data_IF_961913858619
#
_entry.id   IF_961913858619
#
_cell.length_a   1.000
_cell.length_b   1.000
_cell.length_c   1.000
_cell.angle_alpha   90.00
_cell.angle_beta   90.00
_cell.angle_gamma   90.00
#
_symmetry.space_group_name_H-M   'P 1'
#
loop_
_entity.id
_entity.type
_entity.pdbx_description
1 polymer ?
#
# COMPACT_ATOMS: atom_id res chain seq x y z
N UNK A 1 -32.26 18.46 -6.55
CA UNK A 1 -30.86 17.28 -7.00
C UNK A 1 -30.91 16.03 -5.78
N UNK A 2 -31.58 15.00 -7.34
CA UNK A 2 -32.18 13.91 -7.19
C UNK A 2 -31.21 12.73 -6.24
N UNK A 3 -31.56 12.62 -4.72
CA UNK A 3 -30.97 11.92 -4.13
C UNK A 3 -30.27 10.58 -4.53
N UNK A 4 -31.21 10.30 -5.44
CA UNK A 4 -31.31 8.47 -5.62
C UNK A 4 -30.00 8.53 -6.91
N UNK A 5 -29.67 9.23 -7.76
CA UNK A 5 -28.99 9.78 -8.81
C UNK A 5 -27.64 9.14 -8.48
N UNK A 6 -26.98 10.65 -7.16
CA UNK A 6 -25.52 10.77 -6.41
C UNK A 6 -25.41 8.80 -5.98
N UNK A 7 -26.56 8.06 -5.58
CA UNK A 7 -25.78 7.06 -5.11
C UNK A 7 -25.67 6.33 -5.92
N UNK A 8 -26.46 6.11 -7.29
CA UNK A 8 -26.41 5.02 -8.01
C UNK A 8 -24.69 5.39 -8.59
N UNK A 9 -24.60 6.75 -8.67
CA UNK A 9 -23.12 6.88 -9.11
C UNK A 9 -22.22 6.78 -8.27
N UNK A 10 -22.43 6.57 -7.00
CA UNK A 10 -20.84 6.80 -6.00
C UNK A 10 -21.06 5.20 -5.99
N UNK A 11 -22.27 3.83 -6.10
CA UNK A 11 -22.30 2.63 -6.24
C UNK A 11 -21.86 2.03 -7.42
N UNK A 12 -22.05 2.59 -8.52
CA UNK A 12 -21.28 2.37 -9.79
C UNK A 12 -19.80 2.48 -9.87
N UNK A 13 -19.35 3.63 -8.99
CA UNK A 13 -17.84 3.83 -8.85
C UNK A 13 -17.30 3.00 -7.83
N UNK A 14 -17.21 2.55 -6.67
CA UNK A 14 -17.09 1.66 -5.88
C UNK A 14 -17.36 0.27 -6.41
N UNK A 15 -18.06 -0.45 -7.35
CA UNK A 15 -18.20 -1.61 -8.15
C UNK A 15 -16.67 -1.64 -9.81
N UNK A 16 -16.44 -0.42 -9.76
CA UNK A 16 -15.85 -0.03 -11.14
C UNK A 16 -14.03 0.07 -9.99
N UNK A 17 -13.77 0.67 -9.20
CA UNK A 17 -12.75 0.91 -8.10
C UNK A 17 -12.58 -0.86 -7.44
N UNK A 18 -13.32 -1.71 -7.50
CA UNK A 18 -13.54 -2.88 -7.03
C UNK A 18 -12.95 -3.66 -7.93
N UNK A 19 -13.43 -3.92 -9.44
CA UNK A 19 -12.74 -4.57 -10.27
C UNK A 19 -11.68 -4.29 -10.76
N UNK A 20 -11.43 -2.91 -10.39
CA UNK A 20 -10.01 -2.34 -10.85
C UNK A 20 -8.60 -2.89 -10.09
N UNK A 21 -9.12 -2.79 -8.57
CA UNK A 21 -8.50 -3.76 -7.55
C UNK A 21 -8.41 -5.26 -7.55
N UNK A 22 -9.20 -5.64 -8.36
CA UNK A 22 -8.83 -7.38 -8.46
C UNK A 22 -8.38 -7.45 -9.60
N UNK A 23 -8.68 -6.51 -11.00
CA UNK A 23 -7.86 -6.63 -11.62
C UNK A 23 -6.42 -6.75 -11.79
N UNK A 24 -5.91 -5.71 -10.91
CA UNK A 24 -4.27 -5.41 -10.51
C UNK A 24 -4.09 -6.28 -9.70
N UNK A 25 -4.52 -6.77 -8.62
CA UNK A 25 -4.21 -7.90 -7.87
C UNK A 25 -3.87 -9.14 -8.71
N UNK A 26 -4.60 -9.14 -9.68
CA UNK A 26 -4.23 -10.84 -10.09
C UNK A 26 -2.98 -10.55 -11.62
N UNK A 27 -3.06 -9.15 -11.84
CA UNK A 27 -1.70 -8.77 -12.53
C UNK A 27 -0.68 -8.48 -11.77
N UNK A 28 -0.57 -8.70 -10.52
CA UNK A 28 0.94 -8.57 -9.81
C UNK A 28 1.22 -9.83 -9.51
N UNK A 29 -0.13 -11.09 -9.27
CA UNK A 29 0.52 -11.97 -9.32
C UNK A 29 0.42 -13.18 -10.59
N UNK A 30 0.16 -12.60 -11.41
CA UNK A 30 0.28 -13.57 -12.50
C UNK A 30 1.77 -12.83 -13.58
N UNK A 31 2.23 -11.68 -12.78
CA UNK A 31 3.41 -11.77 -13.94
C UNK A 31 4.68 -10.56 -12.83
N UNK A 32 5.15 -11.15 -11.50
CA UNK A 32 5.57 -10.11 -10.47
C UNK A 32 6.58 -9.75 -11.11
N UNK A 33 7.60 -10.28 -11.89
CA UNK A 33 8.90 -9.68 -12.46
C UNK A 33 7.97 -8.41 -13.26
N UNK A 34 7.21 -8.08 -14.08
CA UNK A 34 6.78 -7.24 -14.86
C UNK A 34 6.38 -5.88 -14.03
N UNK A 35 5.69 -6.93 -12.83
CA UNK A 35 5.25 -5.46 -12.26
C UNK A 35 6.13 -4.74 -11.39
N UNK A 36 7.46 -5.42 -10.73
CA UNK A 36 8.51 -4.79 -10.08
C UNK A 36 9.22 -3.58 -10.82
N UNK A 37 9.54 -3.83 -12.47
CA UNK A 37 9.86 -3.26 -13.27
C UNK A 37 9.13 -1.84 -13.66
N UNK A 38 7.90 -2.23 -13.28
CA UNK A 38 7.12 -1.24 -13.64
C UNK A 38 6.49 0.28 -12.66
N UNK A 39 7.21 -0.58 -11.50
CA UNK A 39 6.99 0.18 -10.20
C UNK A 39 8.22 0.98 -9.92
N UNK A 40 9.42 0.61 -10.20
CA UNK A 40 10.64 1.02 -10.70
C UNK A 40 9.94 2.30 -11.55
N UNK A 41 9.92 1.95 -12.39
CA UNK A 41 9.63 3.45 -13.82
C UNK A 41 8.99 3.94 -13.36
N UNK A 42 7.94 3.80 -12.82
CA UNK A 42 6.59 4.77 -12.25
C UNK A 42 7.43 5.31 -10.94
N UNK A 43 8.32 4.93 -10.27
CA UNK A 43 8.82 5.76 -8.94
C UNK A 43 10.03 6.41 -9.49
N UNK A 44 10.25 6.09 -10.34
CA UNK A 44 12.28 6.88 -10.55
C UNK A 44 11.34 8.27 -11.31
N UNK A 45 10.24 8.08 -12.19
CA UNK A 45 9.51 8.89 -12.97
C UNK A 45 8.70 10.21 -11.71
N UNK A 46 8.20 9.22 -10.75
CA UNK A 46 7.11 10.41 -9.79
C UNK A 46 8.77 10.86 -9.11
N UNK A 47 9.63 10.30 -8.99
CA UNK A 47 11.10 11.15 -8.27
C UNK A 47 11.53 12.49 -9.11
N UNK A 48 11.35 11.84 -10.16
CA UNK A 48 12.08 13.17 -11.43
C UNK A 48 11.00 14.29 -11.75
N UNK A 49 9.54 13.91 -11.06
CA UNK A 49 8.55 14.73 -11.24
C UNK A 49 8.13 15.90 -10.01
N UNK A 50 8.63 15.15 -9.21
CA UNK A 50 8.12 15.95 -7.71
C UNK A 50 9.79 16.98 -7.74
N UNK A 51 11.08 16.15 -7.80
CA UNK A 51 12.28 17.14 -8.28
C UNK A 51 12.06 18.45 -8.73
N UNK A 52 11.07 18.72 -10.09
CA UNK A 52 10.86 19.83 -10.98
C UNK A 52 10.05 20.20 -10.16
N UNK A 53 9.07 19.64 -9.69
CA UNK A 53 8.11 20.63 -8.66
C UNK A 53 8.60 21.29 -7.81
N UNK A 54 9.92 21.12 -7.01
CA UNK A 54 10.60 21.47 -5.98
C UNK A 54 11.16 22.44 -6.90
N UNK A 55 11.97 22.26 -7.39
CA UNK A 55 12.83 23.32 -8.34
C UNK A 55 12.01 24.40 -9.08
N UNK A 56 11.08 24.23 -9.69
CA UNK A 56 9.60 25.37 -9.86
C UNK A 56 9.31 26.02 -8.87
N UNK A 57 8.80 25.19 -7.58
CA UNK A 57 8.04 26.23 -6.40
C UNK A 57 9.64 27.03 -6.02
N UNK A 58 10.72 26.71 -6.07
CA UNK A 58 11.97 27.52 -5.59
C UNK A 58 12.04 28.88 -6.80
N UNK A 59 11.86 28.54 -7.87
CA UNK A 59 11.79 30.03 -8.33
C UNK A 59 10.46 30.56 -8.76
N UNK A 60 9.26 30.40 -7.99
CA UNK A 60 8.30 31.02 -7.82
C UNK A 60 8.36 32.28 -6.93
N UNK A 61 9.00 32.99 -6.77
CA UNK A 61 9.33 33.96 -5.70
C UNK A 61 7.92 34.53 -5.07
N UNK A 62 7.54 34.09 -3.90
CA UNK A 62 7.00 34.94 -2.91
C UNK A 62 7.25 34.14 -1.57
N UNK A 63 7.24 34.69 -0.56
CA UNK A 63 6.66 34.47 1.05
C UNK A 63 8.12 33.76 2.01
N UNK A 64 8.56 32.78 0.60
CA UNK A 64 9.39 31.52 1.76
C UNK A 64 10.79 31.32 1.95
N UNK A 65 11.44 32.84 1.64
CA UNK A 65 12.49 33.13 1.16
C UNK A 65 13.73 32.47 2.26
N UNK A 66 13.41 32.31 3.26
CA UNK A 66 14.11 31.66 4.87
C UNK A 66 14.21 30.11 4.91
N UNK A 67 13.13 29.65 4.65
CA UNK A 67 12.93 28.42 4.80
C UNK A 67 13.01 27.10 4.01
N UNK A 68 13.52 27.46 2.85
CA UNK A 68 13.68 27.37 1.19
C UNK A 68 14.88 26.86 0.90
N UNK A 69 16.33 27.33 1.20
CA UNK A 69 17.60 26.87 0.67
C UNK A 69 17.61 25.61 0.33
N UNK A 70 17.47 24.73 1.42
CA UNK A 70 17.72 22.92 1.64
C UNK A 70 16.56 22.58 0.36
N UNK A 71 15.48 23.09 -0.19
CA UNK A 71 14.85 22.47 -1.29
C UNK A 71 14.93 22.49 -2.60
N UNK A 72 15.69 23.17 -3.06
CA UNK A 72 16.18 23.14 -4.00
C UNK A 72 17.26 22.21 -4.49
N UNK A 73 18.67 22.23 -3.47
CA UNK A 73 19.42 21.09 -3.70
C UNK A 73 18.52 19.61 -3.27
N UNK A 74 17.76 19.55 -2.46
CA UNK A 74 16.71 18.29 -2.44
C UNK A 74 16.26 18.01 -3.38
N UNK A 75 15.75 18.83 -4.20
CA UNK A 75 14.76 18.53 -5.96
C UNK A 75 15.84 18.29 -6.73
N UNK A 76 17.21 19.08 -6.54
CA UNK A 76 18.54 18.05 -7.54
C UNK A 76 18.48 16.80 -7.07
N UNK A 77 18.84 16.56 -6.06
CA UNK A 77 18.91 14.71 -5.32
C UNK A 77 17.82 14.06 -5.82
N UNK A 78 16.10 14.48 -5.40
CA UNK A 78 15.39 13.81 -5.84
C UNK A 78 15.59 13.59 -7.53
N UNK A 79 15.82 14.23 -8.40
CA UNK A 79 15.90 14.14 -9.64
C UNK A 79 17.14 13.28 -10.07
N UNK A 80 18.38 13.54 -9.30
CA UNK A 80 19.59 12.59 -9.57
C UNK A 80 19.32 11.11 -9.32
N UNK A 81 18.56 10.87 -7.72
CA UNK A 81 18.05 9.60 -7.27
C UNK A 81 16.92 8.97 -8.59
N UNK A 82 16.13 9.69 -9.36
CA UNK A 82 15.00 9.27 -10.19
C UNK A 82 15.86 8.51 -11.09
N UNK A 83 16.69 9.36 -11.84
CA UNK A 83 17.79 8.97 -13.02
C UNK A 83 18.45 8.02 -13.03
N UNK A 84 19.40 7.39 -11.25
CA UNK A 84 19.56 6.49 -11.19
C UNK A 84 18.81 5.70 -11.06
N UNK A 85 17.79 5.50 -10.50
CA UNK A 85 16.47 4.41 -10.27
C UNK A 85 16.66 4.00 -11.78
N UNK A 86 15.91 4.63 -12.49
CA UNK A 86 15.90 4.51 -14.29
C UNK A 86 16.99 4.11 -15.11
N UNK A 87 18.75 4.11 -14.55
CA UNK A 87 19.45 3.62 -15.11
C UNK A 87 19.87 2.43 -14.50
N UNK A 88 20.06 2.58 -13.42
CA UNK A 88 20.66 1.27 -11.87
C UNK A 88 19.37 0.26 -11.31
N UNK A 89 18.09 0.01 -11.97
CA UNK A 89 16.79 -0.55 -11.67
C UNK A 89 17.29 -1.59 -10.87
N UNK A 90 18.25 -2.42 -10.86
CA UNK A 90 18.28 -4.27 -10.24
C UNK A 90 19.31 -3.98 -9.25
N UNK A 91 20.06 -3.01 -9.01
CA UNK A 91 20.97 -2.43 -8.18
C UNK A 91 19.92 -1.31 -7.05
N UNK A 92 19.09 -0.83 -7.50
CA UNK A 92 18.46 -0.21 -6.16
C UNK A 92 17.78 -0.91 -5.97
N UNK A 93 16.82 -1.58 -6.44
CA UNK A 93 15.73 -2.52 -6.37
C UNK A 93 16.86 -3.27 -4.98
N UNK A 94 17.69 -4.30 -5.21
CA UNK A 94 18.51 -4.88 -4.38
C UNK A 94 18.92 -3.74 -3.18
N UNK A 95 19.19 -2.54 -3.36
CA UNK A 95 19.44 -1.62 -2.15
C UNK A 95 18.22 -1.67 -1.45
N UNK A 96 17.39 -1.18 -1.89
CA UNK A 96 16.10 -0.86 -1.34
C UNK A 96 15.51 -2.13 -0.62
N UNK A 97 15.50 -3.68 -1.08
CA UNK A 97 14.75 -4.68 -0.39
C UNK A 97 16.01 -4.88 0.97
N UNK A 98 17.42 -4.60 0.80
CA UNK A 98 18.42 -5.09 1.70
C UNK A 98 18.16 -4.45 3.38
N UNK A 99 17.41 -2.93 2.73
CA UNK A 99 17.10 -1.73 4.00
C UNK A 99 15.79 -2.32 4.48
N UNK A 100 14.98 -2.76 4.00
CA UNK A 100 13.68 -2.92 4.40
C UNK A 100 14.05 -4.39 5.04
N UNK A 101 14.95 -5.54 4.67
CA UNK A 101 14.95 -6.72 5.20
C UNK A 101 16.13 -6.19 6.79
N UNK A 102 16.76 -5.24 7.17
CA UNK A 102 17.58 -4.74 8.08
C UNK A 102 16.29 -4.37 9.21
N UNK A 103 15.63 -3.54 8.41
CA UNK A 103 14.12 -2.62 8.88
C UNK A 103 13.23 -4.11 9.65
N UNK A 104 13.20 -4.66 9.23
CA UNK A 104 12.25 -5.94 9.09
C UNK A 104 12.63 -7.09 10.32
N UNK A 105 14.22 -7.18 10.30
CA UNK A 105 14.69 -7.74 11.36
C UNK A 105 14.95 -6.62 12.95
N UNK A 106 15.04 -6.27 12.39
CA UNK A 106 15.01 -4.85 13.96
C UNK A 106 13.50 -4.96 13.78
N UNK A 107 12.02 -5.08 13.85
CA UNK A 107 11.27 -4.79 14.04
C UNK A 107 10.80 -6.41 14.71
N UNK A 108 11.30 -7.49 13.98
CA UNK A 108 11.22 -8.64 14.87
C UNK A 108 12.12 -8.93 16.00
N UNK A 109 13.19 -8.53 15.82
CA UNK A 109 13.89 -8.48 17.20
C UNK A 109 12.71 -7.59 18.61
N UNK A 110 12.33 -6.29 17.89
CA UNK A 110 11.79 -6.01 18.99
C UNK A 110 10.66 -6.48 19.31
N UNK A 111 9.76 -7.08 18.39
CA UNK A 111 8.38 -7.82 19.06
C UNK A 111 9.53 -9.48 19.85
N UNK A 112 10.47 -9.78 19.82
CA UNK A 112 10.30 -10.77 20.16
C UNK A 112 10.95 -10.24 21.85
N UNK A 113 11.29 -8.96 22.13
CA UNK A 113 11.33 -8.52 23.04
C UNK A 113 10.03 -8.05 23.89
N UNK A 114 9.41 -7.37 23.23
CA UNK A 114 7.81 -7.46 23.62
C UNK A 114 7.04 -8.60 24.02
N UNK A 115 7.40 -9.86 23.18
CA UNK A 115 6.55 -11.29 23.75
C UNK A 115 7.44 -11.49 25.18
N UNK A 116 8.47 -11.66 25.34
CA UNK A 116 9.22 -11.91 26.40
C UNK A 116 8.55 -11.16 27.70
N UNK A 117 8.85 -10.05 27.40
CA UNK A 117 8.19 -8.79 28.35
C UNK A 117 6.17 -9.49 28.72
N UNK A 118 5.78 -9.69 27.77
CA UNK A 118 3.91 -9.77 27.50
C UNK A 118 3.86 -11.59 28.56
N UNK A 119 5.16 -12.42 28.08
CA UNK A 119 5.09 -13.42 29.85
C UNK A 119 5.26 -13.70 30.75
N UNK A 120 5.92 -12.17 31.05
CA UNK A 120 6.17 -11.77 32.40
C UNK A 120 4.91 -11.13 33.29
N UNK A 121 4.32 -10.80 32.08
CA UNK A 121 2.79 -9.84 32.46
C UNK A 121 2.02 -10.80 32.59
N UNK A 122 2.17 -12.24 32.22
CA UNK A 122 1.02 -12.86 32.35
C UNK A 122 -0.12 -13.17 31.18
N UNK A 123 0.28 -12.48 30.35
CA UNK A 123 -0.43 -12.24 29.01
C UNK A 123 -0.51 -13.90 28.08
N UNK A 124 -1.73 -14.46 27.89
CA UNK A 124 -1.41 -15.60 27.16
C UNK A 124 -1.60 -15.87 26.10
N UNK A 125 -1.26 -14.44 25.42
CA UNK A 125 -1.07 -14.37 23.87
C UNK A 125 0.33 -14.41 23.41
N UNK A 126 1.31 -14.05 24.93
CA UNK A 126 2.87 -13.92 24.59
C UNK A 126 3.17 -14.94 23.44
N UNK A 127 2.94 -16.47 23.23
CA UNK A 127 3.64 -17.51 22.15
C UNK A 127 3.20 -16.68 20.94
N UNK A 128 2.18 -16.46 19.89
CA UNK A 128 1.43 -15.65 19.43
C UNK A 128 2.28 -14.11 18.83
N UNK A 129 2.48 -13.66 19.66
CA UNK A 129 3.52 -12.40 19.43
C UNK A 129 4.75 -13.28 18.74
N UNK A 130 5.08 -14.25 19.69
CA UNK A 130 6.53 -14.71 19.38
C UNK A 130 7.03 -15.61 17.68
N UNK A 131 5.66 -16.11 17.68
CA UNK A 131 5.33 -17.06 16.32
C UNK A 131 5.52 -16.04 15.30
N UNK A 132 4.71 -15.12 15.42
CA UNK A 132 4.82 -13.72 14.22
C UNK A 132 6.00 -13.07 14.10
N UNK A 133 6.72 -12.83 15.24
CA UNK A 133 8.01 -12.27 15.69
C UNK A 133 9.19 -12.70 14.80
N UNK A 134 9.00 -14.37 14.85
CA UNK A 134 9.88 -15.67 14.18
C UNK A 134 9.62 -15.61 12.82
N UNK A 135 8.00 -15.31 12.71
CA UNK A 135 8.02 -15.68 10.70
C UNK A 135 8.23 -14.38 10.14
N UNK A 136 8.24 -12.75 10.88
CA UNK A 136 8.74 -12.01 10.14
C UNK A 136 10.08 -11.87 10.39
N UNK A 137 10.91 -12.43 11.17
CA UNK A 137 12.25 -12.42 11.05
C UNK A 137 12.62 -13.31 9.71
N UNK A 138 12.19 -14.46 9.80
CA UNK A 138 12.88 -15.82 8.57
C UNK A 138 12.18 -14.60 7.64
N UNK A 139 11.04 -13.91 7.19
CA UNK A 139 11.09 -13.10 5.87
C UNK A 139 11.74 -11.96 5.87
N UNK A 140 12.53 -11.35 7.14
CA UNK A 140 13.53 -10.41 6.88
C UNK A 140 14.56 -10.69 6.40
N UNK A 141 15.31 -11.97 6.72
CA UNK A 141 16.14 -12.70 6.73
C UNK A 141 16.20 -13.12 5.08
N UNK A 142 15.18 -13.46 4.52
CA UNK A 142 14.81 -14.38 2.95
C UNK A 142 15.07 -13.08 1.79
N UNK A 143 14.85 -11.83 2.89
CA UNK A 143 15.14 -10.54 2.03
C UNK A 143 16.57 -9.98 1.48
N UNK A 144 17.50 -10.13 2.44
CA UNK A 144 18.86 -10.22 2.70
C UNK A 144 19.24 -10.85 1.83
N UNK A 145 18.94 -12.42 1.97
CA UNK A 145 20.19 -13.23 0.95
C UNK A 145 19.39 -13.42 -0.53
N UNK A 146 18.06 -13.33 -0.92
CA UNK A 146 17.79 -13.38 -2.21
C UNK A 146 16.82 -12.19 -2.41
N UNK A 147 17.17 -10.81 -2.12
CA UNK A 147 16.47 -9.60 -2.50
C UNK A 147 15.85 -9.65 -4.06
N UNK A 148 16.07 -10.15 -4.62
CA UNK A 148 15.61 -10.60 -5.89
C UNK A 148 13.87 -11.37 -6.18
N UNK A 149 13.73 -12.63 -5.05
CA UNK A 149 13.17 -13.42 -4.75
C UNK A 149 11.79 -12.94 -3.76
N UNK A 150 12.97 -11.75 -2.61
CA UNK A 150 11.85 -11.22 -1.64
C UNK A 150 10.83 -10.23 -2.63
N UNK A 151 11.59 -9.83 -3.78
CA UNK A 151 10.88 -8.43 -4.27
C UNK A 151 9.55 -8.96 -4.76
N UNK A 152 9.68 -10.60 -5.71
CA UNK A 152 9.02 -10.98 -6.25
C UNK A 152 7.35 -11.40 -4.90
N UNK A 153 8.15 -11.94 -3.91
CA UNK A 153 6.74 -12.54 -2.93
C UNK A 153 6.72 -11.04 -2.44
N UNK A 154 7.23 -10.22 -1.94
CA UNK A 154 6.28 -9.38 -1.54
C UNK A 154 5.57 -8.55 -2.80
N UNK A 155 5.53 -8.52 -4.12
CA UNK A 155 4.62 -7.97 -5.38
C UNK A 155 3.37 -9.42 -5.36
N UNK A 156 3.84 -11.11 -5.04
CA UNK A 156 2.40 -11.53 -4.78
C UNK A 156 2.00 -10.91 -3.75
N UNK A 157 2.65 -11.12 -2.50
CA UNK A 157 1.69 -10.71 -1.29
C UNK A 157 0.87 -9.30 -1.82
N UNK A 158 1.32 -8.38 -1.62
CA UNK A 158 0.69 -7.34 -2.35
C UNK A 158 -0.70 -7.59 -3.33
N UNK A 159 -0.52 -8.09 -4.29
CA UNK A 159 -1.27 -8.42 -5.63
C UNK A 159 -2.60 -9.40 -4.77
N UNK A 160 -2.62 -10.35 -3.79
CA UNK A 160 -3.24 -11.08 -2.79
C UNK A 160 -4.23 -9.98 -1.99
N UNK A 161 -3.23 -9.18 -0.97
CA UNK A 161 -4.03 -8.04 -0.82
C UNK A 161 -4.93 -6.80 -1.25
N UNK A 162 -4.67 -6.84 -2.81
CA UNK A 162 -5.59 -5.54 -3.45
C UNK A 162 -6.36 -6.70 -4.18
N UNK A 163 -6.00 -8.05 -4.19
CA UNK A 163 -7.73 -8.70 -4.68
C UNK A 163 -7.96 -9.06 -3.67
N UNK A 164 -8.05 -9.12 -2.41
CA UNK A 164 -9.08 -9.50 -1.50
C UNK A 164 -9.68 -8.27 -1.09
N UNK A 165 -9.18 -6.82 -0.85
CA UNK A 165 -9.42 -5.47 -0.53
C UNK A 165 -10.51 -5.45 -2.00
N UNK A 166 -10.18 -5.81 -3.23
CA UNK A 166 -11.34 -6.04 -4.02
C UNK A 166 -12.51 -6.82 -3.99
N UNK A 167 -12.28 -7.89 -3.51
CA UNK A 167 -13.55 -8.54 -2.99
C UNK A 167 -14.14 -8.05 -1.64
N UNK A 168 -13.55 -7.37 -0.96
CA UNK A 168 -14.17 -6.95 -0.04
C UNK A 168 -15.19 -5.94 -0.02
N UNK A 169 -14.47 -4.69 -1.36
CA UNK A 169 -15.29 -3.77 -1.67
C UNK A 169 -16.90 -4.30 -2.89
N UNK A 170 -16.03 -5.09 -2.98
CA UNK A 170 -17.32 -6.03 -3.81
C UNK A 170 -18.11 -6.69 -2.73
N UNK A 171 -18.15 -6.77 -1.77
CA UNK A 171 -18.67 -7.50 -0.32
C UNK A 171 -19.71 -6.51 0.12
N UNK A 172 -18.92 -5.33 0.54
CA UNK A 172 -19.53 -3.91 1.28
C UNK A 172 -20.61 -3.66 0.37
N UNK A 173 -20.46 -3.47 -1.41
CA UNK A 173 -21.62 -2.88 -2.07
C UNK A 173 -22.70 -3.75 -1.61
N UNK A 174 -22.81 -5.22 -2.01
CA UNK A 174 -23.94 -6.40 -2.17
C UNK A 174 -24.36 -6.25 -0.64
N UNK A 175 -23.93 -5.97 0.30
CA UNK A 175 -24.65 -5.96 1.44
C UNK A 175 -25.36 -4.35 1.76
N UNK A 176 -24.52 -3.53 1.67
CA UNK A 176 -25.29 -2.06 1.77
C UNK A 176 -26.50 -2.20 0.44
N UNK A 177 -26.28 -2.66 -0.39
CA UNK A 177 -27.62 -2.99 -1.49
C UNK A 177 -29.00 -3.49 -0.41
N UNK A 178 -28.61 -4.92 0.05
CA UNK A 178 -29.31 -5.55 0.92
C UNK A 178 -29.60 -5.50 1.69
N UNK A 179 -29.40 -4.45 2.49
CA UNK A 179 -30.05 -3.81 3.65
C UNK A 179 -30.69 -2.78 3.05
N UNK A 180 -30.82 -2.19 2.53
CA UNK A 180 -31.78 -0.86 1.76
C UNK A 180 -32.72 -1.85 0.83
N UNK A 181 -32.43 -2.99 0.57
CA UNK A 181 -33.48 -3.75 0.13
C UNK A 181 -34.88 -3.81 1.46
N UNK A 182 -34.05 -4.66 2.04
CA UNK A 182 -35.11 -5.30 3.35
C UNK A 182 -35.34 -4.01 3.91
N UNK A 183 -34.76 -3.04 3.89
CA UNK A 183 -35.69 -1.86 4.89
C UNK A 183 -36.90 -1.28 4.06
N UNK A 184 -37.02 -0.97 2.71
CA UNK A 184 -37.58 -0.61 1.93
C UNK A 184 -39.04 -1.85 1.85
N UNK A 185 -38.79 -2.65 2.24
CA UNK A 185 -39.39 -4.01 2.19
C UNK A 185 -40.49 -3.97 3.54
N UNK A 186 -39.89 -3.59 4.45
CA UNK A 186 -40.45 -3.33 5.66
C UNK A 186 -41.07 -1.98 6.17
N UNK A 187 -40.64 -1.04 5.47
CA UNK A 187 -41.74 -0.09 5.40
C UNK A 187 -42.98 -0.68 4.39
N UNK A 188 -42.68 -1.03 3.35
CA UNK A 188 -44.10 -1.69 2.40
C UNK A 188 -45.45 -2.29 3.02
N UNK A 189 -44.29 -3.18 3.69
CA UNK A 189 -45.09 -3.96 4.94
C UNK A 189 -46.35 -3.64 5.67
N UNK A 190 -45.66 -2.17 6.66
CA UNK A 190 -46.30 -1.61 7.70
C UNK A 190 -47.51 -0.59 6.82
N UNK A 191 -47.02 -0.08 5.87
CA UNK A 191 -48.02 1.08 4.89
C UNK A 191 -49.20 -0.06 4.98
N UNK A 192 -48.98 -1.56 4.15
CA UNK A 192 -50.04 -2.51 3.83
C UNK A 192 -51.08 -3.00 4.98
N UNK A 193 -50.50 -2.71 5.88
CA UNK A 193 -51.83 -3.27 7.56
C UNK A 193 -52.23 -1.97 7.90
N UNK A 194 -52.10 -1.11 7.37
CA UNK A 194 -53.28 0.21 7.58
C UNK A 194 -54.41 0.80 6.26
#
# INVERSE_FOLDING_TARGET
MNSSGTLKIARNGYIVIAVVFCALGIFLMAVPEKAVKIICVLAGILFIADGIIKIIGYFSRDFYCLAFQFDLGFGILMIAVGILILVRREAILRLIFVIFGLVILTDALLRIQMSVEAKKFGLKLWWAVLLIAVATGIFGMLLLVDPAGGAKLTVIFTGVAFLLEGILKLCVVVYTVKIRENENVVWEDEFREI
#
